data_IF_794845615520
#
_entry.id   IF_794845615520
#
_cell.length_a   1.000
_cell.length_b   1.000
_cell.length_c   1.000
_cell.angle_alpha   90.00
_cell.angle_beta   90.00
_cell.angle_gamma   90.00
#
_symmetry.space_group_name_H-M   'P 1'
#
loop_
_entity.id
_entity.type
_entity.pdbx_description
1 polymer ?
#
# COMPACT_ATOMS: atom_id res chain seq x y z
N UNK A 1 -15.49 -3.12 7.75
CA UNK A 1 -14.56 -4.24 7.64
C UNK A 1 -13.91 -3.91 5.92
N UNK A 2 -15.27 -4.38 4.94
CA UNK A 2 -15.19 -4.17 3.73
C UNK A 2 -14.38 -3.48 3.02
N UNK A 3 -14.83 -1.84 3.41
CA UNK A 3 -13.89 -0.64 2.74
C UNK A 3 -12.65 -0.92 3.24
N UNK A 4 -11.83 -1.31 4.52
CA UNK A 4 -10.52 -1.35 4.76
C UNK A 4 -9.99 -2.73 3.70
N UNK A 5 -10.66 -3.76 3.95
CA UNK A 5 -10.27 -5.29 3.01
C UNK A 5 -9.86 -4.69 1.21
N UNK A 6 -10.52 -3.80 0.62
CA UNK A 6 -11.20 -3.26 -0.41
C UNK A 6 -9.51 -2.76 -0.91
N UNK A 7 -9.08 -1.82 0.41
CA UNK A 7 -8.28 -0.62 0.19
C UNK A 7 -7.22 -1.60 0.51
N UNK A 8 -7.07 -2.73 1.15
CA UNK A 8 -5.86 -3.13 1.61
C UNK A 8 -5.13 -4.21 -0.24
N UNK A 9 -6.28 -4.82 -1.04
CA UNK A 9 -6.41 -5.49 -1.65
C UNK A 9 -5.93 -4.12 -3.59
N UNK A 10 -6.31 -2.88 -3.02
CA UNK A 10 -5.85 -1.91 -4.33
C UNK A 10 -3.95 -2.01 -3.27
N UNK A 11 -4.16 -1.53 -2.38
CA UNK A 11 -2.34 -1.48 -2.25
C UNK A 11 -1.26 -2.64 -2.61
N UNK A 12 -1.85 -3.65 -2.51
CA UNK A 12 -1.29 -5.12 -2.83
C UNK A 12 -0.97 -5.15 -4.28
N UNK A 13 -1.90 -4.60 -5.11
CA UNK A 13 -1.71 -4.54 -6.49
C UNK A 13 -0.92 -3.77 -7.15
N UNK A 14 -0.89 -2.45 -6.30
CA UNK A 14 -0.16 -1.13 -7.00
C UNK A 14 1.23 -1.33 -5.95
N UNK A 15 1.73 -2.12 -4.86
CA UNK A 15 3.07 -2.04 -4.66
C UNK A 15 3.22 -3.07 -5.61
N UNK A 16 3.32 -4.43 -5.35
CA UNK A 16 3.60 -5.50 -6.77
C UNK A 16 3.75 -4.90 -7.77
N UNK A 17 3.29 -3.84 -8.57
CA UNK A 17 3.67 -3.06 -9.64
C UNK A 17 4.50 -2.37 -9.98
N UNK A 18 4.30 -1.97 -8.93
CA UNK A 18 5.79 -0.80 -8.10
C UNK A 18 7.24 -1.66 -8.19
N UNK A 19 7.13 -2.58 -7.23
CA UNK A 19 8.42 -3.26 -7.15
C UNK A 19 8.75 -3.83 -8.68
N UNK A 20 7.74 -4.60 -9.17
CA UNK A 20 8.27 -5.28 -10.75
C UNK A 20 8.54 -4.02 -11.76
N UNK A 21 7.73 -3.21 -11.37
CA UNK A 21 8.52 -1.69 -12.24
C UNK A 21 9.94 -1.45 -12.36
N UNK A 22 10.41 -1.19 -11.04
CA UNK A 22 11.68 -0.89 -10.22
C UNK A 22 12.67 -1.81 -10.53
N UNK A 23 12.03 -3.25 -10.52
CA UNK A 23 13.15 -4.01 -10.93
C UNK A 23 13.66 -4.73 -12.40
N UNK A 24 12.31 -4.39 -13.22
CA UNK A 24 13.10 -4.09 -14.52
C UNK A 24 13.61 -3.21 -15.14
N UNK A 25 13.42 -2.56 -14.06
CA UNK A 25 14.32 -0.76 -14.77
C UNK A 25 15.87 -0.92 -14.26
N UNK A 26 16.43 -2.55 -13.53
CA UNK A 26 17.82 -2.69 -12.92
C UNK A 26 17.96 -1.95 -12.12
N UNK A 27 17.02 -0.99 -10.79
CA UNK A 27 17.29 -0.03 -9.50
C UNK A 27 17.82 -1.27 -8.55
N UNK A 28 19.05 -1.00 -8.05
CA UNK A 28 19.33 -1.72 -6.78
C UNK A 28 17.84 -1.97 -5.58
N UNK A 29 18.23 -3.42 -5.10
CA UNK A 29 17.00 -4.23 -4.40
C UNK A 29 16.84 -3.12 -3.47
N UNK A 30 17.71 -2.59 -2.51
CA UNK A 30 17.63 -2.28 -1.35
C UNK A 30 16.54 -0.48 -1.67
N UNK A 31 17.19 0.49 -2.49
CA UNK A 31 16.52 1.41 -3.23
C UNK A 31 14.62 0.58 -3.74
N UNK A 32 14.78 -0.36 -4.18
CA UNK A 32 13.01 -0.87 -4.87
C UNK A 32 12.60 -1.06 -3.62
N UNK A 33 13.06 -1.76 -2.38
CA UNK A 33 12.39 -1.89 -1.37
C UNK A 33 12.13 -0.89 -1.11
N UNK A 34 12.98 -0.03 0.23
CA UNK A 34 12.37 1.71 0.65
C UNK A 34 11.56 2.54 0.04
N UNK A 35 11.66 2.26 -1.49
CA UNK A 35 10.52 2.82 -2.39
C UNK A 35 9.36 2.32 -2.11
N UNK A 36 8.82 0.68 -2.06
CA UNK A 36 7.66 0.29 -1.67
C UNK A 36 7.27 0.21 -0.37
N UNK A 37 8.19 0.42 0.84
CA UNK A 37 8.18 0.59 2.02
C UNK A 37 7.42 2.05 2.23
N UNK A 38 7.87 2.98 1.88
CA UNK A 38 7.44 4.14 2.07
C UNK A 38 5.84 4.33 1.54
N UNK A 39 5.38 3.94 0.30
CA UNK A 39 4.23 3.46 -0.38
C UNK A 39 3.73 3.03 0.63
N UNK A 40 4.06 1.69 1.34
CA UNK A 40 3.13 0.59 2.52
C UNK A 40 2.87 1.61 3.30
N UNK A 41 3.87 2.47 4.06
CA UNK A 41 3.04 3.11 5.40
C UNK A 41 2.29 4.17 5.15
N UNK A 42 1.73 4.82 4.01
CA UNK A 42 1.04 5.63 3.34
C UNK A 42 -0.36 4.47 3.22
N UNK A 43 0.00 3.56 2.38
CA UNK A 43 -1.17 2.15 2.36
C UNK A 43 -1.78 2.18 3.77
N UNK A 44 -1.46 2.04 4.76
CA UNK A 44 -1.48 1.82 6.11
C UNK A 44 -1.96 3.00 7.16
N UNK A 45 -1.62 4.14 6.78
CA UNK A 45 -2.34 5.22 7.14
C UNK A 45 -3.50 5.92 6.88
N UNK A 46 -3.62 5.44 5.58
CA UNK A 46 -5.28 5.51 4.77
C UNK A 46 -6.00 3.88 5.30
N UNK A 47 -5.57 3.14 5.50
CA UNK A 47 -6.68 2.38 6.49
C UNK A 47 -7.20 2.34 7.54
N UNK A 48 -6.07 2.90 8.48
CA UNK A 48 -6.66 3.58 9.48
C UNK A 48 -7.49 4.23 9.41
N UNK A 49 -7.27 5.13 8.74
CA UNK A 49 -8.08 6.56 8.37
C UNK A 49 -9.83 5.82 8.14
N UNK A 50 -9.80 4.81 7.18
CA UNK A 50 -10.83 3.99 6.99
C UNK A 50 -11.73 3.42 7.83
N UNK A 51 -10.73 2.45 8.80
CA UNK A 51 -10.89 1.83 9.98
C UNK A 51 -11.77 2.65 11.12
N UNK A 52 -11.00 3.92 11.35
CA UNK A 52 -12.05 4.48 12.16
C UNK A 52 -13.47 5.80 11.54
N UNK A 53 -13.11 5.66 10.48
CA UNK A 53 -14.45 6.58 9.55
C UNK A 53 -15.48 5.44 9.84
N UNK A 54 -15.12 3.83 9.28
CA UNK A 54 -16.41 2.69 9.25
C UNK A 54 -16.63 2.22 10.76
N UNK A 55 -15.30 2.92 11.69
CA UNK A 55 -16.32 2.87 13.33
C UNK A 55 -17.10 3.76 13.70
N UNK A 56 -17.35 4.87 13.05
CA UNK A 56 -18.36 6.16 13.65
C UNK A 56 -19.42 5.52 12.79
N UNK A 57 -19.66 5.24 12.01
CA UNK A 57 -21.21 5.27 11.23
C UNK A 57 -22.05 4.29 12.48
N UNK A 58 -23.42 4.62 12.66
CA UNK A 58 -24.12 4.03 13.53
C UNK A 58 -24.73 3.21 12.49
#
# INVERSE_FOLDING_TARGET
PRPVIDRAWDAQLRLCKRYRKLQAKGKNVNITIVAVARELAGFIWDMGRIAMSVAQQP
#
